data_IF_731972169355
#
_entry.id   IF_731972169355
#
_cell.length_a   1.000
_cell.length_b   1.000
_cell.length_c   1.000
_cell.angle_alpha   90.00
_cell.angle_beta   90.00
_cell.angle_gamma   90.00
#
_symmetry.space_group_name_H-M   'P 1'
#
loop_
_entity.id
_entity.type
_entity.pdbx_description
1 polymer ?
#
# COMPACT_ATOMS: atom_id res chain seq x y z
N UNK A 1 0.73 24.67 0.04
CA UNK A 1 0.14 23.20 0.68
C UNK A 1 -1.06 24.09 1.48
N UNK A 2 -2.48 23.41 1.16
CA UNK A 2 -3.48 23.72 2.51
C UNK A 2 -3.20 22.76 3.77
N UNK A 3 -3.13 23.20 4.81
CA UNK A 3 -2.73 22.09 6.57
C UNK A 3 -3.27 20.64 6.18
N UNK A 4 -4.33 20.51 5.56
CA UNK A 4 -4.87 19.62 5.69
C UNK A 4 -4.30 18.45 4.69
N UNK A 5 -3.76 18.92 3.23
CA UNK A 5 -3.40 18.21 2.30
C UNK A 5 -1.81 17.66 2.70
N UNK A 6 -1.01 19.09 3.39
CA UNK A 6 0.22 18.33 4.05
C UNK A 6 0.09 16.80 4.59
N UNK A 7 -0.83 16.95 5.93
CA UNK A 7 -1.29 16.22 6.68
C UNK A 7 -0.82 14.55 5.78
N UNK A 8 -1.98 14.94 4.64
CA UNK A 8 -2.54 13.27 4.08
C UNK A 8 -0.94 13.25 2.91
N UNK A 9 -0.33 13.98 2.44
CA UNK A 9 1.25 13.54 1.97
C UNK A 9 2.01 12.90 2.78
N UNK A 10 2.07 13.88 4.41
CA UNK A 10 2.84 13.39 5.26
C UNK A 10 2.41 11.57 6.22
N UNK A 11 1.00 11.47 5.86
CA UNK A 11 0.60 9.96 6.27
C UNK A 11 1.13 9.53 5.36
N UNK A 12 1.24 9.55 4.00
CA UNK A 12 1.21 8.88 3.10
C UNK A 12 2.99 8.46 2.75
N UNK A 13 3.61 9.42 3.05
CA UNK A 13 5.15 9.15 3.03
C UNK A 13 5.21 8.38 4.11
N UNK A 14 4.92 7.96 5.46
CA UNK A 14 5.26 7.27 6.35
C UNK A 14 4.80 5.84 6.65
N UNK A 15 3.45 5.88 5.29
CA UNK A 15 3.07 4.51 4.83
C UNK A 15 4.29 3.79 3.94
N UNK A 16 4.79 4.65 2.87
CA UNK A 16 5.94 4.26 2.04
C UNK A 16 7.06 3.79 2.59
N UNK A 17 7.70 4.51 3.97
CA UNK A 17 8.46 4.09 4.91
C UNK A 17 8.27 3.19 5.55
N UNK A 18 7.79 2.87 5.79
CA UNK A 18 7.33 1.65 6.82
C UNK A 18 6.95 -0.01 5.41
N UNK A 19 6.48 0.62 4.31
CA UNK A 19 6.03 -0.34 3.26
C UNK A 19 7.07 -1.03 2.87
N UNK A 20 8.22 -0.22 2.48
CA UNK A 20 9.93 -0.27 2.08
C UNK A 20 10.56 -1.19 2.97
N UNK A 21 10.51 -1.12 4.27
CA UNK A 21 11.43 -1.64 5.38
C UNK A 21 10.48 -2.88 5.47
N UNK A 22 9.21 -3.26 5.06
CA UNK A 22 8.57 -4.63 5.34
C UNK A 22 8.80 -5.21 4.46
N UNK A 23 9.28 -5.07 3.46
CA UNK A 23 9.73 -5.76 2.22
C UNK A 23 10.74 -6.73 2.61
N UNK A 24 11.67 -6.32 3.06
CA UNK A 24 12.92 -6.67 4.15
C UNK A 24 12.61 -7.99 4.93
N UNK A 25 11.61 -7.20 5.73
CA UNK A 25 10.95 -8.48 7.07
C UNK A 25 9.77 -9.77 6.09
N UNK A 26 9.25 -9.34 4.98
CA UNK A 26 8.34 -10.13 4.00
C UNK A 26 9.45 -11.43 4.17
N UNK A 27 10.59 -11.23 3.43
CA UNK A 27 11.89 -11.81 2.58
C UNK A 27 12.34 -12.74 3.92
N UNK A 28 12.60 -11.78 4.91
CA UNK A 28 13.34 -13.23 6.14
C UNK A 28 12.06 -13.63 6.46
N UNK A 29 11.03 -13.61 6.62
CA UNK A 29 9.62 -14.25 7.14
C UNK A 29 9.54 -15.71 6.02
N UNK A 30 9.59 -15.18 5.08
CA UNK A 30 9.68 -16.46 3.95
C UNK A 30 10.14 -17.52 3.75
N UNK A 31 11.75 -17.66 4.62
CA UNK A 31 12.88 -18.23 5.04
C UNK A 31 12.18 -19.67 5.91
N UNK A 32 10.98 -19.33 6.82
CA UNK A 32 10.71 -20.36 7.93
C UNK A 32 8.90 -20.63 7.42
N UNK A 33 8.60 -19.97 7.07
CA UNK A 33 6.70 -19.91 6.93
C UNK A 33 6.44 -19.93 5.06
N UNK A 34 5.32 -20.31 4.59
CA UNK A 34 5.28 -20.53 3.62
C UNK A 34 3.57 -18.96 3.46
N UNK A 35 3.75 -18.42 1.72
CA UNK A 35 3.49 -17.20 1.47
C UNK A 35 1.89 -17.15 2.56
N UNK A 36 1.13 -17.97 2.71
CA UNK A 36 -0.16 -17.61 2.66
C UNK A 36 -0.49 -17.90 4.48
N UNK A 37 0.57 -18.47 4.86
CA UNK A 37 1.24 -18.73 6.59
C UNK A 37 1.07 -17.27 7.09
N UNK A 38 2.45 -16.81 6.29
CA UNK A 38 2.70 -15.38 6.57
C UNK A 38 1.74 -14.24 6.14
N UNK A 39 1.24 -14.34 5.33
CA UNK A 39 0.40 -13.18 4.92
C UNK A 39 -0.97 -13.28 5.73
N UNK A 40 -1.47 -14.52 6.09
CA UNK A 40 -3.15 -14.76 7.48
C UNK A 40 -2.62 -14.28 8.64
N UNK A 41 -1.34 -14.91 9.49
CA UNK A 41 -0.67 -14.38 10.38
C UNK A 41 -0.60 -12.58 10.22
N UNK A 42 0.39 -12.16 9.55
CA UNK A 42 0.12 -10.48 9.74
C UNK A 42 -0.63 -9.77 9.33
N UNK A 43 -1.54 -10.21 8.98
CA UNK A 43 -3.02 -9.34 8.59
C UNK A 43 -3.99 -9.98 9.49
N UNK A 44 -3.99 -11.07 10.22
CA UNK A 44 -4.62 -11.05 11.63
C UNK A 44 -4.10 -9.85 12.65
N UNK A 45 -2.75 -10.49 12.82
CA UNK A 45 -1.96 -9.43 14.05
C UNK A 45 -2.58 -7.51 13.08
N UNK A 46 -2.89 -7.31 12.44
CA UNK A 46 -2.81 -5.95 11.92
C UNK A 46 -4.59 -5.76 12.34
N UNK A 47 -5.42 -6.57 12.21
CA UNK A 47 -6.74 -6.36 12.59
C UNK A 47 -6.52 -6.60 14.46
N UNK A 48 -5.71 -7.44 14.64
CA UNK A 48 -6.26 -7.43 16.17
C UNK A 48 -5.12 -5.64 16.62
N UNK A 49 -4.13 -5.50 16.33
CA UNK A 49 -3.38 -4.01 16.61
C UNK A 49 -4.53 -2.98 16.61
N UNK A 50 -5.35 -3.06 15.47
CA UNK A 50 -6.29 -1.90 15.76
C UNK A 50 -7.60 -1.88 16.56
N UNK A 51 -7.63 -2.95 16.97
CA UNK A 51 -9.07 -3.59 17.76
C UNK A 51 -8.87 -2.46 19.03
N UNK A 52 -7.92 -2.92 19.70
CA UNK A 52 -8.17 -2.08 21.43
C UNK A 52 -7.99 -0.19 21.13
N UNK A 53 -7.41 0.24 19.97
CA UNK A 53 -7.21 1.40 19.69
C UNK A 53 -8.99 2.16 19.13
N UNK A 54 -9.39 1.19 18.18
CA UNK A 54 -10.69 1.82 18.45
C UNK A 54 -12.00 1.52 19.69
N UNK A 55 -11.81 0.71 20.51
CA UNK A 55 -12.26 0.13 21.78
C UNK A 55 -12.52 1.56 22.72
N UNK A 56 -11.12 1.70 22.70
CA UNK A 56 -10.65 3.18 23.50
C UNK A 56 -11.21 3.98 22.68
N UNK A 57 -10.59 4.81 21.75
CA UNK A 57 -11.61 6.12 21.03
C UNK A 57 -12.85 5.63 21.09
N UNK A 58 -13.99 4.67 20.77
CA UNK A 58 -15.32 4.58 20.93
C UNK A 58 -15.40 4.99 22.47
N UNK A 59 -14.73 4.53 23.40
CA UNK A 59 -15.23 4.41 24.74
C UNK A 59 -15.27 6.26 24.90
N UNK A 60 -14.30 6.47 24.64
CA UNK A 60 -13.61 8.01 24.83
C UNK A 60 -14.82 9.25 24.14
N UNK A 61 -15.25 8.64 22.87
CA UNK A 61 -15.94 9.46 22.38
C UNK A 61 -17.59 9.43 22.90
N UNK A 62 -18.02 8.10 23.27
CA UNK A 62 -19.06 7.92 24.18
C UNK A 62 -19.56 8.71 25.30
N UNK A 63 -18.15 8.70 26.14
CA UNK A 63 -17.86 9.58 27.59
C UNK A 63 -18.07 11.03 27.50
N UNK A 64 -17.59 11.70 26.07
CA UNK A 64 -17.95 13.04 25.73
C UNK A 64 -19.06 13.63 25.47
N UNK A 65 -19.31 12.78 24.39
CA UNK A 65 -20.79 13.43 23.40
C UNK A 65 -22.11 12.60 23.58
N UNK A 66 -21.80 11.93 24.13
CA UNK A 66 -23.23 10.43 24.76
C UNK A 66 -23.23 9.65 24.09
N UNK A 67 -24.12 8.70 24.21
CA UNK A 67 -24.11 7.27 23.01
C UNK A 67 -24.28 7.92 21.23
N UNK A 68 -24.60 7.48 20.36
CA UNK A 68 -25.10 7.77 18.97
C UNK A 68 -26.44 7.09 19.21
N UNK A 69 -27.22 7.61 18.54
CA UNK A 69 -28.79 6.68 18.36
C UNK A 69 -28.40 5.62 17.08
N UNK A 70 -29.37 4.70 17.91
CA UNK A 70 -29.20 3.01 17.12
C UNK A 70 -29.24 3.20 15.44
N UNK A 71 -29.73 4.07 15.07
CA UNK A 71 -30.16 4.43 13.43
C UNK A 71 -28.87 4.91 12.91
N UNK A 72 -27.76 5.30 13.64
CA UNK A 72 -26.92 6.53 13.35
C UNK A 72 -25.83 5.06 13.32
N UNK A 73 -25.95 4.23 14.04
CA UNK A 73 -25.15 3.17 14.55
C UNK A 73 -24.93 2.28 13.45
N UNK A 74 -26.21 1.97 13.37
CA UNK A 74 -26.49 1.07 12.19
C UNK A 74 -26.14 1.39 10.67
N UNK A 75 -26.67 2.43 10.09
CA UNK A 75 -26.08 3.13 9.13
C UNK A 75 -24.58 3.07 8.77
N UNK A 76 -23.80 3.30 9.54
CA UNK A 76 -22.42 3.15 9.57
C UNK A 76 -21.76 2.34 9.84
N UNK A 77 -22.28 1.58 10.89
CA UNK A 77 -21.50 -0.47 10.75
C UNK A 77 -21.94 -0.88 9.42
N UNK A 78 -22.82 -0.46 8.60
CA UNK A 78 -23.56 -1.16 7.28
C UNK A 78 -22.61 -0.65 6.51
N UNK A 79 -22.30 0.97 6.21
CA UNK A 79 -21.21 1.21 5.54
C UNK A 79 -19.81 1.06 5.69
N UNK A 80 -19.40 0.94 7.47
CA UNK A 80 -17.97 0.64 7.54
C UNK A 80 -17.95 -0.64 6.83
N UNK A 81 -19.02 -2.09 7.16
CA UNK A 81 -18.81 -3.24 7.17
C UNK A 81 -18.84 -3.71 5.11
N UNK A 82 -19.56 -2.44 4.05
CA UNK A 82 -19.89 -3.02 3.12
C UNK A 82 -18.71 -2.61 2.39
N UNK A 83 -18.38 -1.10 2.84
CA UNK A 83 -16.79 -1.15 2.28
C UNK A 83 -15.51 -1.30 2.78
N UNK A 84 -15.19 -1.68 3.90
CA UNK A 84 -14.42 -2.57 4.25
C UNK A 84 -14.31 -4.16 3.87
N UNK A 85 -15.17 -4.74 3.22
CA UNK A 85 -15.17 -5.69 2.67
C UNK A 85 -14.65 -5.65 1.58
N UNK A 86 -15.30 -4.83 0.47
CA UNK A 86 -14.95 -4.42 -0.66
C UNK A 86 -13.09 -4.19 -0.68
N UNK A 87 -12.64 -2.90 0.27
CA UNK A 87 -11.35 -2.89 0.34
C UNK A 87 -10.23 -4.15 1.15
N UNK A 88 -11.09 -5.17 2.19
CA UNK A 88 -10.30 -6.30 2.06
C UNK A 88 -10.15 -7.59 0.98
N UNK A 89 -11.30 -7.50 0.00
CA UNK A 89 -11.49 -8.57 -0.81
C UNK A 89 -10.21 -7.99 -2.23
N UNK A 90 -10.08 -6.86 -2.15
CA UNK A 90 -9.31 -6.33 -3.35
C UNK A 90 -7.86 -6.36 -2.62
N UNK A 91 -7.69 -5.89 -1.08
CA UNK A 91 -6.51 -6.18 -0.37
C UNK A 91 -6.18 -7.62 -0.32
N UNK A 92 -6.51 -8.63 0.69
CA UNK A 92 -6.52 -9.86 -0.24
C UNK A 92 -6.10 -10.54 -1.08
N UNK A 93 -6.61 -9.90 -2.54
CA UNK A 93 -6.43 -10.97 -3.61
C UNK A 93 -4.54 -10.01 -3.92
N UNK A 94 -4.66 -8.61 -4.04
CA UNK A 94 -3.40 -7.95 -3.94
C UNK A 94 -2.19 -8.85 -3.52
N UNK A 95 -2.23 -8.88 -1.80
CA UNK A 95 -1.54 -9.06 -0.78
C UNK A 95 -1.20 -10.35 -1.02
N UNK A 96 -2.26 -11.20 -1.19
CA UNK A 96 -1.95 -13.06 -1.76
C UNK A 96 -0.86 -12.99 -2.94
N UNK A 97 -0.93 -12.42 -3.79
CA UNK A 97 -0.16 -12.55 -5.09
C UNK A 97 1.06 -11.95 -5.16
N UNK A 98 1.39 -10.85 -3.94
CA UNK A 98 2.60 -10.25 -3.68
C UNK A 98 3.05 -11.53 -2.98
N UNK A 99 2.75 -11.90 -2.03
CA UNK A 99 3.59 -12.66 -1.28
C UNK A 99 3.90 -14.01 -1.31
N UNK A 100 2.95 -14.44 -2.40
CA UNK A 100 2.98 -15.82 -2.97
C UNK A 100 3.96 -15.48 -4.48
N UNK A 101 4.31 -14.56 -4.76
CA UNK A 101 5.69 -13.84 -5.75
C UNK A 101 7.46 -14.43 -4.87
N UNK A 102 7.03 -14.25 -3.66
CA UNK A 102 8.59 -14.41 -2.91
C UNK A 102 8.72 -16.08 -2.51
N UNK A 103 7.65 -16.61 -2.80
CA UNK A 103 7.56 -18.26 -2.70
C UNK A 103 9.06 -18.90 -4.07
N UNK A 104 9.01 -18.04 -5.05
CA UNK A 104 9.64 -18.25 -6.40
C UNK A 104 11.01 -18.50 -5.81
N UNK A 105 12.16 -19.61 -6.61
CA UNK A 105 13.13 -19.49 -5.92
C UNK A 105 14.54 -18.16 -6.55
N UNK A 106 14.22 -17.76 -7.73
CA UNK A 106 13.94 -16.63 -8.42
C UNK A 106 13.75 -15.35 -7.75
N UNK A 107 13.30 -14.83 -7.21
CA UNK A 107 12.61 -13.92 -6.45
C UNK A 107 13.82 -12.99 -6.09
N UNK A 108 13.43 -11.56 -6.49
CA UNK A 108 14.42 -10.13 -5.69
C UNK A 108 13.32 -9.64 -4.79
N UNK A 109 13.78 -9.11 -4.00
CA UNK A 109 12.56 -8.14 -3.51
C UNK A 109 12.31 -6.81 -4.13
N UNK A 110 13.31 -6.44 -4.49
CA UNK A 110 13.58 -4.98 -5.18
C UNK A 110 12.82 -5.41 -6.53
N UNK A 111 12.92 -6.39 -7.10
CA UNK A 111 11.96 -6.54 -8.49
C UNK A 111 10.39 -6.74 -7.92
N UNK A 112 10.09 -7.39 -6.94
CA UNK A 112 8.54 -7.55 -6.77
C UNK A 112 8.35 -6.18 -6.39
N UNK A 113 8.77 -5.36 -5.40
CA UNK A 113 8.58 -4.03 -5.00
C UNK A 113 8.53 -3.23 -6.27
N UNK A 114 9.68 -2.79 -7.65
CA UNK A 114 9.16 -2.41 -8.58
C UNK A 114 8.07 -2.93 -9.47
N UNK A 115 7.58 -4.30 -9.79
CA UNK A 115 6.42 -4.45 -10.62
C UNK A 115 4.92 -4.09 -9.30
N UNK A 116 4.89 -4.49 -8.21
CA UNK A 116 4.30 -3.59 -7.72
C UNK A 116 3.72 -2.73 -8.00
N UNK A 117 4.84 -1.49 -8.13
CA UNK A 117 5.01 -0.09 -7.99
C UNK A 117 4.12 0.65 -9.04
N UNK A 118 4.02 -0.42 -10.42
CA UNK A 118 3.05 -0.41 -11.46
C UNK A 118 1.86 0.27 -11.35
N UNK A 119 1.38 0.02 -9.82
CA UNK A 119 -0.22 0.36 -9.37
C UNK A 119 -0.01 1.93 -9.66
N UNK A 120 0.85 2.46 -9.55
CA UNK A 120 0.48 4.25 -10.18
C UNK A 120 0.73 4.38 -11.55
N UNK A 121 0.73 3.39 -12.01
CA UNK A 121 0.14 3.59 -13.77
C UNK A 121 -1.44 3.31 -13.76
N UNK A 122 -1.65 2.21 -13.28
CA UNK A 122 -2.85 1.38 -13.46
C UNK A 122 -4.33 2.24 -12.40
N UNK A 123 -3.64 2.87 -11.43
CA UNK A 123 -4.83 4.05 -10.58
C UNK A 123 -5.04 5.25 -11.39
N UNK A 124 -4.13 5.67 -12.29
CA UNK A 124 -5.05 6.79 -12.76
C UNK A 124 -5.60 6.18 -14.48
N UNK A 125 -5.62 5.05 -14.83
CA UNK A 125 -5.97 3.87 -16.10
C UNK A 125 -7.40 4.05 -15.75
N UNK A 126 -7.27 3.28 -14.59
CA UNK A 126 -8.52 2.47 -13.78
C UNK A 126 -9.67 3.69 -13.66
N UNK A 127 -8.79 5.06 -13.02
CA UNK A 127 -9.78 6.32 -12.77
C UNK A 127 -10.41 6.63 -13.90
N UNK A 128 -10.01 6.60 -15.43
CA UNK A 128 -10.44 7.47 -16.27
C UNK A 128 -11.86 6.41 -16.71
N UNK A 129 -11.87 4.97 -16.36
CA UNK A 129 -13.23 4.25 -16.46
C UNK A 129 -14.07 4.63 -15.46
N UNK A 130 -14.17 5.09 -14.77
CA UNK A 130 -14.49 5.64 -13.54
C UNK A 130 -14.94 7.15 -13.60
N UNK A 131 -14.62 7.66 -15.08
CA UNK A 131 -14.71 9.17 -15.39
C UNK A 131 -14.27 10.44 -14.46
N UNK A 132 -13.00 9.88 -14.08
CA UNK A 132 -12.22 10.64 -13.20
C UNK A 132 -11.46 11.58 -14.67
N UNK A 133 -11.41 12.67 -13.93
CA UNK A 133 -10.33 13.65 -14.61
C UNK A 133 -8.90 14.34 -14.15
N UNK A 134 -7.79 13.56 -15.09
CA UNK A 134 -6.84 13.74 -14.23
C UNK A 134 -5.93 14.14 -15.25
N UNK A 135 -5.03 15.48 -14.51
CA UNK A 135 -4.44 16.06 -15.50
C UNK A 135 -3.35 15.88 -16.07
N UNK A 136 -2.71 15.96 -17.31
CA UNK A 136 -1.53 15.82 -18.12
C UNK A 136 -0.22 16.08 -17.11
N UNK A 137 0.09 17.11 -16.70
CA UNK A 137 0.82 17.12 -16.15
C UNK A 137 1.06 15.88 -14.76
N UNK A 138 -0.27 15.47 -14.01
CA UNK A 138 0.28 13.89 -13.69
C UNK A 138 0.23 13.00 -14.16
N UNK A 139 0.52 12.80 -15.62
CA UNK A 139 0.65 11.49 -16.54
C UNK A 139 2.52 11.83 -16.71
N UNK A 140 2.92 13.06 -16.84
CA UNK A 140 4.04 13.24 -16.76
C UNK A 140 4.82 12.74 -15.90
N UNK A 141 4.49 12.93 -14.98
CA UNK A 141 4.61 12.29 -13.06
C UNK A 141 4.73 10.93 -13.42
N UNK A 142 4.33 10.41 -13.50
CA UNK A 142 3.68 8.81 -14.05
C UNK A 142 5.02 8.68 -14.51
N UNK A 143 5.26 9.11 -15.80
CA UNK A 143 5.86 8.87 -16.76
C UNK A 143 7.54 8.85 -16.34
N UNK A 144 7.63 10.20 -15.86
CA UNK A 144 8.90 10.49 -14.76
C UNK A 144 9.40 9.36 -13.94
N UNK A 145 8.03 9.35 -13.07
CA UNK A 145 8.19 8.11 -12.08
C UNK A 145 8.61 6.50 -12.61
N UNK A 146 8.26 6.25 -13.36
CA UNK A 146 8.05 4.95 -13.63
C UNK A 146 9.67 4.73 -14.81
N UNK A 147 10.44 6.00 -14.81
CA UNK A 147 11.81 5.76 -15.42
C UNK A 147 12.52 5.45 -14.30
N UNK A 148 12.12 6.64 -13.51
CA UNK A 148 12.93 6.48 -11.78
C UNK A 148 12.85 4.93 -11.05
N UNK A 149 11.86 4.34 -10.98
CA UNK A 149 11.38 3.19 -10.80
C UNK A 149 12.58 2.00 -11.26
N UNK A 150 12.32 2.06 -13.16
CA UNK A 150 13.40 1.19 -14.52
C UNK A 150 14.75 1.65 -13.47
N UNK A 151 15.30 2.89 -13.34
CA UNK A 151 16.54 3.03 -13.00
C UNK A 151 17.18 2.58 -11.55
N UNK A 152 16.04 2.34 -10.57
CA UNK A 152 15.81 1.89 -9.44
C UNK A 152 16.48 0.65 -9.38
N UNK A 153 15.43 -0.51 -10.03
CA UNK A 153 14.77 -1.86 -9.84
C UNK A 153 15.35 -2.68 -11.02
N UNK A 154 15.57 -1.85 -11.65
CA UNK A 154 16.20 -3.08 -13.20
C UNK A 154 17.79 -3.03 -13.52
N UNK A 155 18.46 -3.97 -12.71
CA UNK A 155 19.55 -3.75 -12.58
C UNK A 155 20.64 -3.90 -14.53
N UNK A 156 22.07 -4.19 -14.60
CA UNK A 156 22.15 -3.73 -15.41
C UNK A 156 21.93 -4.72 -16.94
N UNK A 157 21.87 -5.95 -16.62
CA UNK A 157 21.19 -6.86 -17.22
C UNK A 157 20.33 -6.76 -17.96
N UNK A 158 19.44 -5.77 -17.60
CA UNK A 158 17.88 -5.23 -17.92
C UNK A 158 16.94 -6.67 -17.72
N UNK A 159 15.63 -6.89 -18.43
CA UNK A 159 14.34 -7.73 -18.49
C UNK A 159 14.92 -8.82 -19.51
N UNK A 160 15.58 -9.51 -18.48
CA UNK A 160 16.19 -10.97 -19.28
C UNK A 160 15.18 -12.26 -19.65
N UNK A 161 14.48 -11.79 -18.96
CA UNK A 161 13.23 -12.99 -18.71
C UNK A 161 12.29 -12.47 -17.43
N UNK A 162 10.87 -12.83 -18.28
CA UNK A 162 9.58 -12.34 -17.58
C UNK A 162 9.33 -13.98 -16.72
N UNK A 163 9.83 -13.82 -15.18
CA UNK A 163 9.65 -14.88 -14.58
C UNK A 163 8.11 -14.97 -13.88
N UNK A 164 7.75 -16.10 -13.14
CA UNK A 164 6.16 -16.43 -12.68
C UNK A 164 6.21 -15.64 -11.72
N UNK A 165 7.41 -15.04 -10.65
CA UNK A 165 7.13 -13.67 -9.83
C UNK A 165 6.67 -12.81 -10.19
N UNK A 166 7.47 -12.19 -11.74
CA UNK A 166 7.09 -10.85 -12.21
C UNK A 166 5.56 -10.77 -12.54
N UNK A 167 4.56 -12.01 -13.28
CA UNK A 167 3.48 -12.03 -13.32
C UNK A 167 2.70 -11.82 -11.97
N UNK A 168 3.44 -12.36 -11.13
CA UNK A 168 2.08 -12.32 -9.88
C UNK A 168 1.79 -11.20 -9.30
N UNK A 169 3.20 -10.39 -9.78
CA UNK A 169 3.65 -9.00 -9.09
C UNK A 169 2.93 -7.57 -9.88
N UNK A 170 2.91 -8.60 -11.23
CA UNK A 170 2.01 -7.84 -11.56
C UNK A 170 0.46 -7.67 -11.66
N UNK A 171 0.30 -8.47 -11.47
CA UNK A 171 -1.24 -9.06 -11.47
C UNK A 171 -1.98 -7.95 -9.74
N UNK A 172 -0.91 -8.59 -8.76
CA UNK A 172 -0.89 -7.93 -7.95
C UNK A 172 -0.91 -6.00 -7.69
N UNK A 173 0.03 -5.17 -8.31
CA UNK A 173 -0.21 -4.19 -8.78
C UNK A 173 -2.07 -3.79 -9.33
N UNK A 174 -2.30 -4.58 -10.65
CA UNK A 174 -3.27 -4.24 -11.18
C UNK A 174 -4.62 -4.06 -9.72
N UNK A 175 -4.74 -5.32 -8.39
CA UNK A 175 -5.42 -5.62 -7.43
C UNK A 175 -5.14 -4.03 -6.42
N UNK A 176 -3.59 -3.77 -6.45
CA UNK A 176 -3.52 -2.47 -5.53
C UNK A 176 -4.20 -1.42 -6.16
N UNK A 177 -4.45 -1.79 -7.45
CA UNK A 177 -4.77 0.01 -7.67
C UNK A 177 -5.91 0.05 -7.46
N UNK A 178 -6.91 -1.24 -8.05
CA UNK A 178 -8.26 -0.84 -7.50
C UNK A 178 -8.50 -0.83 -5.77
N UNK A 179 -7.48 -1.75 -5.33
CA UNK A 179 -7.82 -1.00 -4.05
C UNK A 179 -7.91 0.49 -3.42
N UNK A 180 -6.59 0.77 -3.97
CA UNK A 180 -6.18 2.31 -4.12
C UNK A 180 -7.54 3.23 -3.99
N UNK A 181 -8.30 2.57 -5.21
CA UNK A 181 -9.36 3.69 -5.91
C UNK A 181 -10.81 2.97 -5.28
N UNK A 182 -10.80 2.03 -4.73
CA UNK A 182 -11.89 1.80 -3.59
C UNK A 182 -11.64 2.51 -2.28
N UNK A 183 -10.64 2.41 -1.56
CA UNK A 183 -9.89 3.66 -0.37
C UNK A 183 -11.12 4.88 -0.68
N UNK A 184 -10.60 5.69 -1.69
CA UNK A 184 -10.94 7.00 -1.84
C UNK A 184 -12.78 7.25 -2.04
N UNK A 185 -13.38 5.95 -2.34
CA UNK A 185 -14.90 6.17 -2.54
C UNK A 185 -15.66 5.90 -1.32
N UNK A 186 -14.82 5.29 0.01
CA UNK A 186 -15.26 4.89 1.11
C UNK A 186 -14.52 5.68 2.50
N UNK A 187 -13.55 6.30 2.25
CA UNK A 187 -12.97 6.98 3.14
C UNK A 187 -13.69 8.33 3.91
N UNK A 188 -14.25 9.25 2.46
CA UNK A 188 -14.74 10.72 2.81
C UNK A 188 -16.42 10.00 3.73
N UNK A 189 -16.81 9.20 3.68
CA UNK A 189 -18.24 8.77 4.57
C UNK A 189 -18.06 7.91 5.41
N UNK A 190 -16.77 7.30 6.16
CA UNK A 190 -16.49 6.53 7.03
C UNK A 190 -15.60 6.46 7.69
N UNK A 191 -15.25 6.02 9.11
CA UNK A 191 -13.94 6.36 9.83
C UNK A 191 -13.23 4.99 9.57
N UNK A 192 -11.85 5.83 9.01
CA UNK A 192 -10.97 5.20 8.46
C UNK A 192 -10.28 4.04 9.13
N UNK A 193 -10.05 4.09 10.78
CA UNK A 193 -9.44 3.00 11.13
C UNK A 193 -10.69 1.76 11.24
N UNK A 194 -11.67 2.01 11.35
CA UNK A 194 -12.70 1.22 11.58
C UNK A 194 -12.54 0.68 9.59
N UNK A 195 -12.60 1.24 8.50
CA UNK A 195 -12.49 0.29 7.56
C UNK A 195 -10.76 -0.33 7.40
N UNK A 196 -10.27 0.45 7.79
CA UNK A 196 -9.06 -0.62 8.17
C UNK A 196 -9.13 -1.87 8.64
N UNK A 197 -9.53 -1.29 10.06
CA UNK A 197 -10.11 -2.86 10.47
C UNK A 197 -10.55 -4.33 10.18
N UNK A 198 -11.99 -3.50 9.42
CA UNK A 198 -12.64 -4.19 8.61
C UNK A 198 -12.05 -5.04 7.30
N UNK A 199 -11.12 -3.99 6.31
CA UNK A 199 -10.53 -4.81 5.31
C UNK A 199 -9.39 -6.31 5.61
N UNK A 200 -8.81 -5.41 6.83
CA UNK A 200 -7.97 -6.06 7.84
C UNK A 200 -8.43 -8.06 7.92
N UNK A 201 -9.48 -7.91 8.56
CA UNK A 201 -10.17 -9.15 9.48
C UNK A 201 -11.18 -9.67 8.46
N UNK A 202 -11.29 -8.97 6.75
CA UNK A 202 -12.10 -10.07 5.75
C UNK A 202 -10.12 -10.47 4.75
N UNK A 203 -9.61 -9.90 5.25
CA UNK A 203 -8.27 -10.19 4.33
C UNK A 203 -8.04 -11.37 4.56
N UNK A 204 -7.33 -11.48 6.30
CA UNK A 204 -7.10 -12.32 7.29
C UNK A 204 -8.26 -13.46 7.44
N UNK A 205 -9.41 -13.86 7.50
CA UNK A 205 -10.68 -14.85 7.14
C UNK A 205 -10.71 -15.60 5.92
N UNK A 206 -10.06 -14.80 4.88
CA UNK A 206 -10.13 -15.29 3.42
C UNK A 206 -8.72 -16.11 3.32
N UNK A 207 -7.71 -15.47 3.76
CA UNK A 207 -5.95 -15.88 3.65
C UNK A 207 -5.93 -17.08 4.40
N UNK A 208 -6.51 -16.98 5.66
CA UNK A 208 -6.21 -17.93 6.73
C UNK A 208 -6.53 -19.05 6.34
N UNK A 209 -8.30 -19.05 5.87
CA UNK A 209 -8.75 -20.18 4.75
C UNK A 209 -8.41 -20.93 3.80
N UNK A 210 -7.47 -20.22 2.75
CA UNK A 210 -6.70 -20.93 1.86
C UNK A 210 -5.37 -21.03 2.76
N UNK A 211 -4.69 -20.35 3.08
CA UNK A 211 -3.15 -21.59 4.30
C UNK A 211 -4.02 -22.73 4.76
N UNK A 212 -4.81 -23.12 5.42
CA UNK A 212 -4.93 -24.59 6.24
C UNK A 212 -5.57 -25.24 4.72
N UNK A 213 -6.06 -24.60 3.95
CA UNK A 213 -6.47 -25.76 2.54
C UNK A 213 -5.25 -25.97 1.80
N UNK A 214 -3.96 -25.23 1.86
CA UNK A 214 -3.15 -25.31 0.63
C UNK A 214 -1.57 -25.16 1.56
N UNK A 215 -1.23 -24.73 3.00
CA UNK A 215 0.09 -24.91 3.52
C UNK A 215 -0.27 -26.31 4.96
N UNK A 216 0.53 -26.12 5.56
CA UNK A 216 0.83 -26.79 7.19
C UNK A 216 1.66 -26.24 8.32
N UNK A 217 0.87 -24.97 8.03
CA UNK A 217 1.81 -23.86 9.07
C UNK A 217 1.77 -25.15 10.69
N UNK A 218 3.39 -24.76 10.73
CA UNK A 218 3.54 -25.02 12.21
C UNK A 218 4.26 -24.47 13.08
N UNK A 219 3.79 -24.63 14.46
CA UNK A 219 4.42 -23.23 15.61
C UNK A 219 5.45 -23.17 15.46
N UNK A 220 6.10 -24.29 15.26
CA UNK A 220 7.96 -23.92 15.67
C UNK A 220 8.46 -22.82 14.23
N UNK A 221 7.84 -22.93 12.85
CA UNK A 221 8.32 -22.34 12.18
C UNK A 221 7.59 -20.86 11.42
N UNK A 222 6.46 -20.60 12.41
CA UNK A 222 5.53 -19.34 12.80
C UNK A 222 6.63 -18.88 14.03
N UNK A 223 7.27 -19.73 15.04
CA UNK A 223 7.81 -18.92 16.23
C UNK A 223 9.46 -18.41 15.50
N UNK A 224 9.79 -18.70 14.65
CA UNK A 224 11.24 -18.21 14.05
C UNK A 224 10.56 -17.25 13.37
N UNK A 225 9.79 -17.29 12.33
CA UNK A 225 8.85 -15.99 11.36
C UNK A 225 8.96 -14.89 12.34
N UNK A 226 8.48 -14.78 13.98
CA UNK A 226 8.08 -14.28 14.88
C UNK A 226 8.04 -12.24 14.51
N UNK A 227 8.97 -11.97 14.32
CA UNK A 227 9.55 -10.99 14.64
C UNK A 227 9.48 -10.22 13.61
N UNK A 228 9.28 -10.75 12.15
CA UNK A 228 9.27 -10.90 10.86
C UNK A 228 7.52 -10.46 10.59
N UNK A 229 6.31 -11.02 11.09
CA UNK A 229 5.45 -11.04 11.39
C UNK A 229 4.85 -10.22 12.13
N UNK A 230 5.12 -9.75 13.57
CA UNK A 230 5.02 -8.96 14.40
C UNK A 230 5.54 -7.55 14.10
N UNK A 231 6.38 -7.38 13.20
CA UNK A 231 6.50 -6.37 12.05
C UNK A 231 6.17 -5.81 11.28
N UNK A 232 5.50 -6.74 10.02
CA UNK A 232 4.77 -6.80 9.05
C UNK A 232 3.15 -6.56 9.26
N UNK A 233 2.90 -7.34 11.08
CA UNK A 233 1.68 -7.35 11.02
C UNK A 233 1.06 -5.84 11.81
N UNK A 234 1.97 -5.38 12.63
CA UNK A 234 1.76 -3.97 13.58
C UNK A 234 2.06 -2.90 12.49
N UNK A 235 3.30 -2.63 12.33
CA UNK A 235 3.53 -1.46 11.76
C UNK A 235 3.23 -1.46 9.87
N UNK A 236 3.31 -2.47 9.32
CA UNK A 236 2.63 -2.51 7.88
C UNK A 236 1.52 -2.73 7.70
N UNK A 237 0.45 -3.76 8.50
CA UNK A 237 -0.71 -3.94 8.17
C UNK A 237 -1.81 -2.69 9.18
N UNK A 238 -1.23 -2.93 10.59
CA UNK A 238 -2.01 -2.22 11.76
C UNK A 238 -1.84 -0.03 11.26
N UNK A 239 -0.68 0.13 10.70
CA UNK A 239 -0.32 1.26 11.20
C UNK A 239 -0.47 1.90 9.62
N UNK A 240 0.63 1.20 8.57
CA UNK A 240 0.82 1.97 7.42
C UNK A 240 -0.48 1.87 6.73
N UNK A 241 -1.20 0.88 6.42
CA UNK A 241 -2.29 0.99 5.84
C UNK A 241 -3.62 1.85 6.30
N UNK A 242 -3.72 2.13 7.59
CA UNK A 242 -4.43 2.91 8.36
C UNK A 242 -3.75 4.51 7.86
N UNK A 243 -2.45 4.54 7.65
CA UNK A 243 -2.07 5.73 7.54
C UNK A 243 -2.61 6.20 5.74
N UNK A 244 -2.40 5.21 5.18
CA UNK A 244 -2.80 4.72 3.52
C UNK A 244 -4.04 5.33 3.66
N UNK A 245 -5.05 5.15 4.25
CA UNK A 245 -6.56 5.45 4.63
C UNK A 245 -7.11 6.61 4.83
N UNK A 246 -5.93 7.35 5.97
CA UNK A 246 -6.18 8.73 6.53
C UNK A 246 -5.55 9.60 5.07
N UNK A 247 -4.16 9.30 4.89
CA UNK A 247 -3.47 9.88 3.92
C UNK A 247 -4.52 10.35 2.44
N UNK A 248 -5.28 9.30 2.10
CA UNK A 248 -6.34 9.51 1.21
C UNK A 248 -7.35 9.74 1.07
N UNK A 249 -7.91 10.25 2.18
CA UNK A 249 -8.79 10.74 2.56
C UNK A 249 -8.84 12.37 2.49
N UNK A 250 -7.23 13.18 2.11
CA UNK A 250 -6.90 14.34 2.25
C UNK A 250 -5.81 14.17 0.45
N UNK A 251 -5.71 13.53 0.22
CA UNK A 251 -4.98 13.24 -0.80
C UNK A 251 -5.68 12.24 -2.67
N UNK A 252 -5.67 13.38 -3.24
CA UNK A 252 -6.14 12.63 -4.41
C UNK A 252 -5.53 11.33 -4.85
N UNK A 253 -6.14 9.47 -5.41
CA UNK A 253 -6.08 8.82 -5.39
C UNK A 253 -4.20 8.73 -6.62
N UNK A 254 -4.51 9.65 -7.70
CA UNK A 254 -2.94 9.13 -8.63
C UNK A 254 -1.79 9.62 -8.09
N UNK A 255 -2.05 11.10 -7.53
CA UNK A 255 -1.18 11.49 -6.60
C UNK A 255 -0.53 10.67 -4.93
N UNK A 256 -1.89 10.06 -4.31
CA UNK A 256 -1.27 9.05 -3.18
C UNK A 256 -0.19 7.91 -3.63
N UNK A 257 -1.05 7.05 -5.18
CA UNK A 257 -0.05 6.01 -5.35
C UNK A 257 1.51 6.69 -6.04
N UNK A 258 1.55 7.51 -6.61
CA UNK A 258 2.60 8.35 -6.48
C UNK A 258 3.40 8.50 -5.42
N UNK A 259 3.34 9.05 -4.73
CA UNK A 259 3.96 9.37 -2.93
C UNK A 259 4.16 7.81 -2.52
N UNK A 260 3.01 6.69 -2.62
CA UNK A 260 3.27 5.70 -2.00
C UNK A 260 4.05 4.24 -2.49
N UNK A 261 4.90 4.95 -3.90
CA UNK A 261 6.03 4.58 -4.22
C UNK A 261 7.41 4.79 -3.66
N UNK A 262 7.15 5.61 -3.19
CA UNK A 262 8.45 5.80 -2.28
C UNK A 262 9.25 4.44 -1.59
N UNK A 263 7.73 3.73 -1.33
CA UNK A 263 8.06 2.28 -0.91
C UNK A 263 9.47 1.48 -1.58
N UNK A 264 9.81 1.28 -2.94
CA UNK A 264 10.55 0.99 -3.74
C UNK A 264 12.21 1.70 -3.42
N UNK A 265 11.97 3.13 -3.37
CA UNK A 265 12.81 3.72 -2.62
C UNK A 265 13.66 3.33 -1.10
N UNK A 266 12.49 3.83 -0.26
CA UNK A 266 12.97 3.24 0.95
C UNK A 266 13.63 1.41 1.63
N UNK A 267 12.57 0.59 0.21
CA UNK A 267 12.82 -0.63 0.12
C UNK A 267 14.43 -0.83 -0.39
N UNK A 268 15.03 0.17 -0.92
CA UNK A 268 16.29 -0.20 -1.38
C UNK A 268 17.34 0.14 -0.12
N UNK A 269 17.14 1.02 0.11
CA UNK A 269 17.99 1.66 1.28
C UNK A 269 17.66 1.07 2.49
N UNK A 270 16.44 0.74 2.93
CA UNK A 270 16.49 -0.63 4.05
C UNK A 270 17.72 -1.48 4.11
N UNK A 271 17.45 -1.86 2.41
CA UNK A 271 17.90 -3.03 2.38
C UNK A 271 19.68 -3.09 2.34
N UNK A 272 20.12 -1.77 1.62
CA UNK A 272 21.87 -1.49 2.00
C UNK A 272 21.74 -1.36 3.39
N UNK A 273 21.08 -0.67 4.19
CA UNK A 273 21.39 -0.12 5.98
C UNK A 273 21.24 -1.70 6.59
N UNK A 274 20.51 -2.55 6.53
CA UNK A 274 19.92 -4.06 7.20
C UNK A 274 21.22 -5.09 6.23
N UNK A 275 21.06 -5.37 5.20
CA UNK A 275 21.53 -6.25 4.81
C UNK A 275 23.06 -6.02 4.22
N UNK A 276 23.32 -4.70 4.23
CA UNK A 276 24.93 -4.14 3.73
C UNK A 276 24.88 -4.33 2.28
N UNK A 277 24.13 -4.10 1.75
CA UNK A 277 23.94 -3.95 0.33
C UNK A 277 24.46 -2.82 -0.47
N UNK A 278 25.85 -2.84 -1.35
CA UNK A 278 25.85 -1.62 -1.88
C UNK A 278 25.08 -0.79 -3.05
N UNK A 279 24.78 0.11 -2.97
CA UNK A 279 23.86 1.07 -3.85
C UNK A 279 25.15 1.61 -4.83
N UNK A 280 24.08 1.01 -5.83
CA UNK A 280 24.84 1.81 -7.14
C UNK A 280 24.93 2.90 -7.54
N UNK A 281 24.99 3.80 -8.52
CA UNK A 281 25.16 4.91 -8.89
C UNK A 281 23.15 5.41 -9.68
N UNK A 282 23.09 3.78 -10.26
CA UNK A 282 21.75 4.16 -11.28
C UNK A 282 20.84 3.92 -10.14
N UNK A 283 20.85 3.39 -9.20
CA UNK A 283 19.72 3.52 -8.11
C UNK A 283 19.64 4.79 -7.32
N UNK A 284 20.44 5.16 -7.12
CA UNK A 284 20.54 6.64 -6.55
C UNK A 284 20.01 7.42 -7.43
N UNK A 285 20.42 7.51 -8.82
CA UNK A 285 19.89 8.16 -10.04
C UNK A 285 18.27 8.10 -9.87
N UNK A 286 17.76 6.68 -9.69
CA UNK A 286 16.70 6.03 -9.73
C UNK A 286 15.97 6.76 -8.53
N UNK A 287 15.81 6.88 -7.30
CA UNK A 287 15.97 7.10 -6.38
C UNK A 287 15.52 9.26 -6.58
N UNK A 288 16.95 10.02 -6.97
CA UNK A 288 16.55 11.17 -7.47
C UNK A 288 15.39 11.53 -8.67
N UNK A 289 15.09 10.66 -9.18
CA UNK A 289 13.94 10.76 -10.38
C UNK A 289 12.77 10.87 -9.70
N UNK A 290 12.57 9.59 -9.38
CA UNK A 290 11.77 9.16 -8.09
C UNK A 290 10.94 10.72 -7.63
N UNK A 291 11.87 11.07 -6.52
CA UNK A 291 11.96 12.19 -5.94
C UNK A 291 11.26 13.37 -6.55
N UNK A 292 11.76 13.63 -7.64
CA UNK A 292 11.07 15.50 -8.55
C UNK A 292 10.30 14.72 -9.06
N UNK A 293 9.30 13.05 -9.73
CA UNK A 293 8.18 12.92 -10.34
C UNK A 293 7.22 13.26 -8.83
N UNK A 294 7.63 12.83 -7.88
CA UNK A 294 6.47 13.13 -6.51
C UNK A 294 6.50 14.36 -6.56
N UNK A 295 7.46 15.03 -5.83
CA UNK A 295 7.48 16.55 -5.62
C UNK A 295 6.85 17.57 -7.27
N UNK A 296 6.97 17.08 -7.89
CA UNK A 296 6.04 17.98 -9.56
C UNK A 296 4.55 17.28 -9.29
N UNK A 297 4.17 16.23 -8.76
CA UNK A 297 2.96 15.77 -9.11
C UNK A 297 1.99 16.40 -8.16
N UNK A 298 3.04 17.16 -6.78
CA UNK A 298 2.47 18.07 -5.46
C UNK A 298 1.78 19.34 -6.47
N UNK A 299 2.21 19.94 -7.12
CA UNK A 299 1.74 20.91 -8.07
C UNK A 299 0.81 20.92 -9.13
N UNK A 300 0.80 19.70 -9.43
CA UNK A 300 0.16 19.15 -10.90
C UNK A 300 -1.60 20.23 -10.79
N UNK A 301 -2.22 20.47 -9.84
CA UNK A 301 -3.46 21.33 -10.36
C UNK A 301 -3.55 22.55 -10.77
N UNK A 302 -2.19 22.91 -9.80
CA UNK A 302 -1.39 24.60 -10.15
C UNK A 302 -0.89 24.63 -11.37
N UNK A 303 -0.44 24.03 -11.70
CA UNK A 303 0.63 23.97 -12.98
C UNK A 303 -0.49 23.73 -13.80
N UNK A 304 -1.49 22.68 -13.66
CA UNK A 304 -2.51 22.94 -15.05
C UNK A 304 -3.14 24.19 -14.97
N UNK A 305 -4.23 24.85 -13.93
CA UNK A 305 -4.20 25.97 -14.11
C UNK A 305 -3.77 26.78 -14.33
N UNK A 306 -2.89 27.43 -14.06
CA UNK A 306 -1.90 28.33 -14.82
C UNK A 306 -1.62 28.37 -16.51
N UNK A 307 -1.52 26.87 -16.81
CA UNK A 307 -1.49 26.42 -18.49
C UNK A 307 -2.71 26.42 -18.99
N UNK A 308 -3.99 26.34 -18.23
CA UNK A 308 -5.71 26.96 -18.98
C UNK A 308 -5.68 28.21 -18.57
N UNK A 309 -5.23 29.36 -17.65
CA UNK A 309 -5.36 30.51 -18.15
C UNK A 309 -4.07 31.06 -18.80
N UNK A 310 -3.08 31.04 -19.05
CA UNK A 310 -2.15 31.39 -20.23
C UNK A 310 -2.69 31.44 -21.63
N UNK A 311 -3.90 29.82 -22.15
CA UNK A 311 -4.18 29.26 -23.07
C UNK A 311 -5.33 29.92 -23.43
N UNK A 312 -6.24 30.64 -22.24
CA UNK A 312 -7.24 31.72 -22.46
C UNK A 312 -7.00 33.14 -22.18
N UNK A 313 -5.54 33.62 -22.38
CA UNK A 313 -5.61 35.12 -23.07
C UNK A 313 -4.88 35.13 -24.15
#
# INVERSE_FOLDING_TARGET
>A
MQKTQFKGVFMLFLTAFIWGSSFVAQSLGMESVEAFTFNGIRTLFGAMTLLPFIIVRDVISIKKNGRPSREKIRKETKQILFGGSIMGIALCIASNFQQYAFSYPDHSAGKIAFVTAFYMFFVPILGLFIKKRIPVITWCCVAIGTVGLYFLCVGEEGFSSVTKSDLLSFICAIFYAVHILVIEKFVEKSDAVKLSFTQFTVSALITCVIMFITETPTIPSIKESILPLLYSGIMSCGLAYTFQIVGQKYTESTVASLIMCLESVFGVICGALILHEELSSREIAGCVIMFVAIILSQFSDRIQSKIIEAKNK
#
